data_IF_838921467007
#
_entry.id   IF_838921467007
#
_cell.length_a   1.000
_cell.length_b   1.000
_cell.length_c   1.000
_cell.angle_alpha   90.00
_cell.angle_beta   90.00
_cell.angle_gamma   90.00
#
_symmetry.space_group_name_H-M   'P 1'
#
loop_
_entity.id
_entity.type
_entity.pdbx_description
1 polymer ?
#
# COMPACT_ATOMS: atom_id res chain seq x y z
N UNK A 1 9.53 -18.81 5.31
CA UNK A 1 10.28 -17.95 6.68
C UNK A 1 9.23 -16.55 6.14
N UNK A 2 9.06 -15.82 5.51
CA UNK A 2 8.54 -14.63 5.44
C UNK A 2 6.95 -14.66 5.58
N UNK A 3 6.35 -15.31 5.54
CA UNK A 3 4.54 -15.78 5.30
C UNK A 3 4.60 -16.07 7.01
N UNK A 4 5.38 -16.83 7.45
CA UNK A 4 5.21 -16.31 9.15
C UNK A 4 5.62 -15.18 10.13
N UNK A 5 6.51 -14.70 9.39
CA UNK A 5 6.63 -13.30 10.27
C UNK A 5 5.35 -12.60 9.43
N UNK A 6 4.35 -12.65 8.42
CA UNK A 6 3.62 -11.96 8.56
C UNK A 6 1.83 -12.44 9.68
N UNK A 7 2.47 -13.79 9.69
CA UNK A 7 1.06 -14.42 10.84
C UNK A 7 1.53 -13.53 12.05
N UNK A 8 2.73 -13.81 12.57
CA UNK A 8 3.26 -13.56 13.81
C UNK A 8 3.06 -11.85 14.26
N UNK A 9 3.17 -11.11 12.92
CA UNK A 9 2.61 -9.31 13.62
C UNK A 9 1.63 -9.23 13.22
N UNK A 10 0.84 -9.36 11.77
CA UNK A 10 -0.35 -8.89 12.04
C UNK A 10 -1.82 -10.14 12.22
N UNK A 11 -1.03 -10.68 13.19
CA UNK A 11 -2.48 -12.30 13.37
C UNK A 11 -3.23 -12.93 12.00
N UNK A 12 -3.00 -12.91 11.13
CA UNK A 12 -3.59 -13.34 9.58
C UNK A 12 -2.32 -14.12 8.83
N UNK A 13 -2.82 -14.92 8.10
CA UNK A 13 -2.24 -15.82 6.87
C UNK A 13 -1.48 -14.26 6.18
N UNK A 14 -0.71 -14.69 4.95
CA UNK A 14 -0.50 -13.97 3.86
C UNK A 14 -1.42 -14.68 3.13
N UNK A 15 -2.48 -13.19 2.35
CA UNK A 15 -3.73 -13.75 0.98
C UNK A 15 -3.20 -14.20 -0.02
N UNK A 16 -3.41 -15.25 -0.15
CA UNK A 16 -3.09 -15.98 -1.67
C UNK A 16 -3.71 -15.71 -2.74
N UNK A 17 -4.94 -15.17 -2.63
CA UNK A 17 -5.41 -14.48 -3.38
C UNK A 17 -5.09 -13.45 -3.77
N UNK A 18 -4.57 -13.35 -5.82
CA UNK A 18 -4.46 -11.53 -6.01
C UNK A 18 -4.95 -10.62 -5.71
N UNK A 19 -6.51 -11.00 -6.16
CA UNK A 19 -7.44 -10.23 -5.82
C UNK A 19 -7.91 -9.38 -4.55
N UNK A 20 -7.13 -10.41 -3.40
CA UNK A 20 -7.61 -9.73 -2.28
C UNK A 20 -6.55 -9.02 -1.94
N UNK A 21 -4.94 -9.68 -2.51
CA UNK A 21 -4.02 -8.76 -2.30
C UNK A 21 -4.29 -7.13 -2.74
N UNK A 22 -4.25 -7.01 -4.11
CA UNK A 22 -5.11 -5.91 -4.81
C UNK A 22 -6.20 -4.45 -3.88
N UNK A 23 -7.22 -5.48 -3.46
CA UNK A 23 -8.10 -4.62 -2.81
C UNK A 23 -7.75 -4.54 -1.09
N UNK A 24 -6.71 -5.09 -0.85
CA UNK A 24 -5.90 -4.68 0.86
C UNK A 24 -5.45 -3.39 0.64
N UNK A 25 -4.44 -3.42 -0.75
CA UNK A 25 -3.25 -2.81 -1.07
C UNK A 25 -4.31 -1.14 -1.85
N UNK A 26 -5.49 -0.96 -2.33
CA UNK A 26 -5.74 -0.07 -2.55
C UNK A 26 -6.39 0.77 -0.83
N UNK A 27 -6.82 -0.09 -0.45
CA UNK A 27 -7.61 0.62 0.83
C UNK A 27 -6.11 1.01 1.88
N UNK A 28 -4.91 0.44 1.71
CA UNK A 28 -4.02 0.74 2.69
C UNK A 28 -3.45 2.43 1.84
N UNK A 29 -4.18 2.61 0.56
CA UNK A 29 -3.54 3.59 0.19
C UNK A 29 -4.29 5.11 0.39
N UNK A 30 -5.62 4.26 0.28
CA UNK A 30 -6.60 5.32 0.90
C UNK A 30 -6.55 5.96 2.64
N UNK A 31 -6.43 4.43 3.11
CA UNK A 31 -6.24 4.92 4.71
C UNK A 31 -4.86 5.38 4.61
N UNK A 32 -3.91 6.00 3.75
CA UNK A 32 -2.62 6.22 3.76
C UNK A 32 -2.75 7.68 3.89
N UNK A 33 -3.86 8.35 3.15
CA UNK A 33 -4.28 9.55 3.25
C UNK A 33 -4.40 10.62 4.12
N UNK A 34 -5.32 10.16 5.40
CA UNK A 34 -5.49 10.03 7.12
C UNK A 34 -4.47 9.62 7.57
N UNK A 35 -3.30 9.61 7.24
CA UNK A 35 -1.78 8.92 8.44
C UNK A 35 -1.42 10.68 8.62
N UNK A 36 -0.87 10.31 10.02
CA UNK A 36 -0.50 11.64 10.98
C UNK A 36 0.35 12.40 10.00
N UNK A 37 1.95 11.64 9.11
CA UNK A 37 2.47 12.01 8.44
C UNK A 37 1.82 13.35 7.16
N UNK A 38 1.16 12.62 6.68
CA UNK A 38 0.37 13.17 5.07
C UNK A 38 -0.93 14.42 5.86
N UNK A 39 -1.38 14.22 7.13
CA UNK A 39 -2.19 15.42 7.76
C UNK A 39 -1.00 16.38 8.09
N UNK A 40 0.11 16.51 8.67
CA UNK A 40 1.34 17.09 8.95
C UNK A 40 1.58 17.60 7.84
N UNK A 41 1.96 16.99 6.76
CA UNK A 41 1.83 17.48 5.86
C UNK A 41 1.21 18.42 5.06
N UNK A 42 0.05 18.48 5.33
CA UNK A 42 -1.00 18.83 4.51
C UNK A 42 -1.02 20.41 5.27
N UNK A 43 -1.16 20.20 6.36
CA UNK A 43 -1.03 21.82 7.28
C UNK A 43 0.20 22.38 7.25
N UNK A 44 1.31 21.95 6.60
CA UNK A 44 2.38 22.85 6.33
C UNK A 44 2.46 23.26 5.10
N UNK A 45 1.87 22.90 4.13
CA UNK A 45 1.95 22.86 2.75
C UNK A 45 0.25 23.58 2.05
N UNK A 46 -0.82 23.75 3.28
CA UNK A 46 -1.72 24.42 3.13
C UNK A 46 -2.60 23.92 2.08
N UNK A 47 -2.33 22.73 2.22
CA UNK A 47 -2.59 21.41 1.32
C UNK A 47 -4.44 21.36 1.99
N UNK A 48 -5.76 21.63 1.26
CA UNK A 48 -7.42 20.99 1.27
C UNK A 48 -7.09 19.68 1.52
N UNK A 49 -8.01 19.19 2.98
CA UNK A 49 -7.69 18.11 3.42
C UNK A 49 -8.71 17.14 2.59
N UNK A 50 -9.72 17.36 1.56
CA UNK A 50 -11.38 17.13 0.83
C UNK A 50 -10.15 16.80 -0.55
N UNK A 51 -9.32 17.19 -1.02
CA UNK A 51 -9.15 16.21 -2.51
C UNK A 51 -8.41 14.58 -2.47
N UNK A 52 -7.87 14.49 -1.28
CA UNK A 52 -7.73 12.83 -0.84
C UNK A 52 -6.86 12.39 -1.85
N UNK A 53 -6.80 11.03 -2.31
CA UNK A 53 -5.31 10.30 -3.08
C UNK A 53 -6.04 9.25 -4.16
N UNK A 54 -5.06 9.41 -5.00
CA UNK A 54 -5.59 8.22 -6.15
C UNK A 54 -4.54 6.99 -5.96
N UNK A 55 -5.55 5.78 -6.38
CA UNK A 55 -4.32 4.70 -6.91
C UNK A 55 -4.46 4.17 -7.73
N UNK A 56 -3.03 4.40 -8.85
CA UNK A 56 -3.00 3.76 -9.96
C UNK A 56 -1.81 2.26 -9.81
N UNK A 57 -2.59 1.67 -10.66
CA UNK A 57 -2.51 -0.18 -11.11
C UNK A 57 -2.04 -0.32 -12.21
N UNK A 58 -0.48 -0.87 -12.80
CA UNK A 58 -0.08 -0.74 -13.44
C UNK A 58 0.35 -2.47 -13.58
N UNK A 59 0.83 -2.58 -15.10
CA UNK A 59 1.02 -4.05 -15.32
C UNK A 59 2.52 -4.18 -15.25
N UNK A 60 3.10 -4.76 -14.36
CA UNK A 60 4.72 -5.05 -13.89
C UNK A 60 5.49 -5.51 -15.34
N UNK A 61 6.52 -4.74 -15.39
CA UNK A 61 7.45 -5.00 -16.29
C UNK A 61 9.05 -5.36 -15.98
N UNK A 62 9.82 -7.00 -15.83
CA UNK A 62 11.02 -6.66 -15.52
C UNK A 62 12.21 -6.58 -16.31
N UNK A 63 12.60 -5.66 -15.76
CA UNK A 63 14.06 -5.33 -16.60
C UNK A 63 15.07 -5.94 -15.92
N UNK A 64 14.87 -6.80 -14.62
CA UNK A 64 15.96 -7.48 -13.84
C UNK A 64 16.23 -8.80 -14.14
N UNK A 65 14.88 -9.33 -15.18
CA UNK A 65 15.31 -10.99 -15.35
C UNK A 65 16.36 -11.27 -15.86
N UNK A 66 17.90 -10.98 -15.94
CA UNK A 66 18.86 -11.95 -16.07
C UNK A 66 19.03 -12.76 -15.47
N UNK A 67 18.94 -14.10 -15.98
CA UNK A 67 19.05 -15.36 -15.54
C UNK A 67 20.60 -15.45 -15.34
N UNK A 68 20.79 -15.75 -14.49
CA UNK A 68 21.81 -16.68 -13.46
C UNK A 68 21.58 -17.57 -12.91
#
# INVERSE_FOLDING_TARGET
>A
RYKAVVRTFSGREFPPDPREQLRTATEAVFRSWNGKRAVDYRNAAGIPHDLGTAVNVQTMVFGNMDSS
#
